data_IF_329125013232
#
_entry.id   IF_329125013232
#
_cell.length_a   1.000
_cell.length_b   1.000
_cell.length_c   1.000
_cell.angle_alpha   90.00
_cell.angle_beta   90.00
_cell.angle_gamma   90.00
#
_symmetry.space_group_name_H-M   'P 1'
#
loop_
_entity.id
_entity.type
_entity.pdbx_description
1 polymer ?
#
# COMPACT_ATOMS: atom_id res chain seq x y z
N UNK A 1 -11.56 8.58 3.69
CA UNK A 1 -10.00 8.48 3.31
C UNK A 1 -10.50 6.64 2.99
N UNK A 2 -9.87 6.74 1.70
CA UNK A 2 -9.91 5.35 0.77
C UNK A 2 -8.38 5.39 1.33
N UNK A 3 -8.49 3.94 1.99
CA UNK A 3 -6.88 3.51 2.05
C UNK A 3 -6.42 2.95 1.36
N UNK A 4 -5.13 3.41 1.13
CA UNK A 4 -4.46 3.16 -0.22
C UNK A 4 -4.40 1.74 0.37
N UNK A 5 -5.24 0.65 -0.80
CA UNK A 5 -4.75 -0.80 -0.43
C UNK A 5 -3.09 -1.50 -1.72
N UNK A 6 -2.94 -2.04 -0.88
CA UNK A 6 -1.40 -2.23 -1.67
C UNK A 6 -1.54 -3.21 -2.31
N UNK A 7 -2.11 -3.36 -3.50
CA UNK A 7 -2.68 -4.92 -4.49
C UNK A 7 -1.74 -6.06 -4.47
N UNK A 8 -0.25 -5.85 -4.03
CA UNK A 8 1.04 -6.88 -3.80
C UNK A 8 0.89 -7.43 -3.18
N UNK A 9 0.66 -7.25 -1.59
CA UNK A 9 0.42 -7.88 -0.32
C UNK A 9 -1.34 -8.45 -0.27
N UNK A 10 -2.13 -8.18 -1.25
CA UNK A 10 -3.09 -8.74 -0.63
C UNK A 10 -3.23 -10.63 -0.74
N UNK A 11 -3.84 -11.11 0.29
CA UNK A 11 -3.97 -12.53 0.03
C UNK A 11 -4.94 -12.78 -1.15
N UNK A 12 -5.22 -14.33 -1.82
CA UNK A 12 -5.60 -14.92 -2.47
C UNK A 12 -7.47 -14.40 -3.03
N UNK A 13 -7.71 -14.62 -1.27
CA UNK A 13 -9.41 -14.41 -1.22
C UNK A 13 -9.90 -13.10 -1.22
N UNK A 14 -8.95 -12.20 -0.61
CA UNK A 14 -8.95 -10.76 -0.66
C UNK A 14 -9.05 -10.21 -2.23
N UNK A 15 -8.17 -10.68 -3.16
CA UNK A 15 -8.08 -10.40 -4.19
C UNK A 15 -9.61 -10.95 -4.99
N UNK A 16 -9.98 -12.21 -5.17
CA UNK A 16 -11.29 -12.55 -5.19
C UNK A 16 -11.77 -11.63 -4.96
N UNK A 17 -12.41 -11.00 -4.09
CA UNK A 17 -13.31 -10.28 -2.95
C UNK A 17 -13.21 -9.21 -3.99
N UNK A 18 -12.19 -8.06 -4.16
CA UNK A 18 -12.34 -6.89 -4.95
C UNK A 18 -12.28 -7.91 -6.08
N UNK A 19 -12.05 -8.26 -6.77
CA UNK A 19 -12.78 -8.67 -8.34
C UNK A 19 -13.53 -9.00 -8.12
N UNK A 20 -14.61 -9.52 -7.39
CA UNK A 20 -16.05 -9.55 -7.73
C UNK A 20 -16.73 -8.44 -7.28
N UNK A 21 -16.20 -7.10 -6.88
CA UNK A 21 -16.81 -6.00 -7.09
C UNK A 21 -16.94 -5.43 -8.51
N UNK A 22 -16.25 -5.91 -8.82
CA UNK A 22 -16.06 -5.32 -10.51
C UNK A 22 -16.42 -6.60 -11.17
N UNK A 23 -16.97 -7.37 -11.27
CA UNK A 23 -18.21 -8.71 -12.22
C UNK A 23 -17.14 -9.18 -12.77
N UNK A 24 -15.63 -9.43 -12.10
CA UNK A 24 -14.51 -10.50 -12.68
C UNK A 24 -14.24 -11.44 -11.66
N UNK A 25 -14.50 -12.86 -12.64
CA UNK A 25 -14.16 -13.97 -11.86
C UNK A 25 -13.93 -14.91 -12.66
N UNK A 26 -12.81 -15.94 -12.14
CA UNK A 26 -12.47 -17.11 -12.77
C UNK A 26 -10.78 -16.88 -13.46
N UNK A 27 -10.28 -16.50 -12.86
CA UNK A 27 -8.45 -16.38 -12.44
C UNK A 27 -7.96 -17.06 -11.80
N UNK A 28 -7.19 -18.17 -12.80
CA UNK A 28 -6.65 -19.32 -12.23
C UNK A 28 -5.02 -18.61 -11.10
N UNK A 29 -4.56 -17.77 -11.31
CA UNK A 29 -3.32 -17.43 -10.72
C UNK A 29 -3.69 -16.11 -9.77
N UNK A 30 -2.86 -15.63 -9.17
CA UNK A 30 -2.41 -14.66 -7.99
C UNK A 30 -1.94 -13.57 -8.74
N UNK A 31 -1.40 -13.96 -9.87
CA UNK A 31 -0.63 -12.60 -10.09
C UNK A 31 -1.07 -12.02 -11.36
N UNK A 32 -2.21 -13.04 -11.98
CA UNK A 32 -3.32 -12.38 -13.04
C UNK A 32 -4.11 -11.59 -12.51
N UNK A 33 -4.38 -11.96 -10.95
CA UNK A 33 -5.55 -11.48 -10.03
C UNK A 33 -5.07 -10.23 -9.77
N UNK A 34 -3.49 -9.71 -9.44
CA UNK A 34 -3.23 -8.45 -9.51
C UNK A 34 -3.40 -7.39 -10.87
N UNK A 35 -3.03 -8.32 -11.79
CA UNK A 35 -2.89 -7.96 -13.01
C UNK A 35 -4.61 -7.04 -13.59
N UNK A 36 -5.34 -7.75 -13.21
CA UNK A 36 -6.16 -7.52 -13.52
C UNK A 36 -6.78 -6.13 -12.79
N UNK A 37 -6.94 -6.46 -11.35
CA UNK A 37 -7.51 -5.58 -10.34
C UNK A 37 -6.53 -4.17 -10.82
N UNK A 38 -5.40 -3.78 -10.95
CA UNK A 38 -4.78 -2.89 -11.48
C UNK A 38 -5.13 -2.31 -12.28
N UNK A 39 -5.88 -2.73 -13.64
CA UNK A 39 -6.18 -2.35 -14.70
C UNK A 39 -7.50 -1.88 -14.40
N UNK A 40 -8.37 -3.05 -14.00
CA UNK A 40 -9.30 -2.03 -13.54
C UNK A 40 -9.65 -0.99 -12.96
N UNK A 41 -8.36 -0.62 -11.80
CA UNK A 41 -8.33 0.76 -11.04
C UNK A 41 -8.25 1.82 -12.06
N UNK A 42 -6.72 1.41 -12.62
CA UNK A 42 -7.05 2.46 -13.62
C UNK A 42 -8.04 3.02 -14.58
N UNK A 43 -8.65 2.26 -15.01
CA UNK A 43 -9.78 2.12 -16.18
C UNK A 43 -10.66 3.26 -15.09
N UNK A 44 -11.00 2.69 -13.66
CA UNK A 44 -11.78 3.97 -12.95
C UNK A 44 -11.42 4.90 -12.62
N UNK A 45 -10.16 5.29 -12.52
CA UNK A 45 -9.43 6.67 -12.19
C UNK A 45 -9.80 7.39 -13.78
N UNK A 46 -9.60 7.04 -15.09
CA UNK A 46 -9.17 7.94 -16.05
C UNK A 46 -10.85 7.82 -17.11
N UNK A 47 -11.63 6.69 -16.72
CA UNK A 47 -12.83 6.93 -17.55
C UNK A 47 -14.00 6.89 -16.48
N UNK A 48 -14.97 7.31 -16.81
CA UNK A 48 -16.79 7.22 -16.89
C UNK A 48 -17.43 5.91 -16.58
N UNK A 49 -16.24 4.61 -16.38
CA UNK A 49 -16.80 2.85 -15.83
C UNK A 49 -17.89 3.23 -14.54
N UNK A 50 -18.96 3.01 -14.85
CA UNK A 50 -19.94 2.45 -13.88
C UNK A 50 -19.29 1.45 -13.40
N UNK A 51 -19.31 1.16 -11.55
CA UNK A 51 -19.34 -0.42 -10.98
C UNK A 51 -20.69 -0.43 -11.03
N UNK A 52 -20.39 -2.02 -11.13
CA UNK A 52 -21.70 -3.14 -10.86
C UNK A 52 -22.13 -2.83 -9.95
N UNK A 53 -23.51 -3.20 -10.03
CA UNK A 53 -24.41 -3.45 -8.71
C UNK A 53 -23.67 -4.44 -7.46
N UNK A 54 -23.44 -3.88 -6.13
CA UNK A 54 -22.70 -4.81 -5.24
C UNK A 54 -22.94 -5.95 -5.09
N UNK A 55 -22.69 -7.25 -4.62
CA UNK A 55 -22.80 -8.62 -5.27
C UNK A 55 -22.86 -9.06 -3.94
N UNK A 56 -22.48 -8.32 -2.55
CA UNK A 56 -22.56 -9.53 -1.56
C UNK A 56 -24.02 -9.20 -0.39
N UNK A 57 -24.39 -10.01 0.09
CA UNK A 57 -25.42 -9.14 1.47
C UNK A 57 -24.75 -8.51 2.63
N UNK A 58 -25.38 -8.11 3.43
CA UNK A 58 -24.71 -7.91 4.74
C UNK A 58 -24.50 -9.03 5.53
N UNK A 59 -25.09 -10.22 5.82
CA UNK A 59 -24.82 -11.92 6.27
C UNK A 59 -23.81 -12.09 5.90
N UNK A 60 -23.54 -12.10 4.66
CA UNK A 60 -22.13 -12.53 3.65
C UNK A 60 -21.46 -11.95 4.55
N UNK A 61 -21.12 -10.60 4.20
CA UNK A 61 -20.10 -9.88 4.79
C UNK A 61 -19.78 -9.82 6.21
N UNK A 62 -20.85 -9.52 7.20
CA UNK A 62 -20.42 -10.11 8.31
C UNK A 62 -19.67 -11.36 9.11
N UNK A 63 -20.34 -12.72 8.34
CA UNK A 63 -19.94 -13.69 8.49
C UNK A 63 -18.09 -13.57 8.10
N UNK A 64 -17.94 -13.23 7.18
CA UNK A 64 -16.99 -13.33 6.01
C UNK A 64 -16.14 -11.92 7.14
N UNK A 65 -16.51 -11.14 7.43
CA UNK A 65 -15.69 -10.06 8.70
C UNK A 65 -15.30 -10.58 10.00
N UNK A 66 -16.30 -11.20 10.31
CA UNK A 66 -15.53 -12.13 11.42
C UNK A 66 -14.79 -13.01 11.38
N UNK A 67 -15.01 -14.14 10.10
CA UNK A 67 -13.75 -14.57 10.50
C UNK A 67 -12.17 -14.02 9.91
N UNK A 68 -12.55 -12.80 9.56
CA UNK A 68 -10.98 -12.17 8.78
C UNK A 68 -10.71 -11.68 10.71
N UNK A 69 -11.30 -10.60 11.14
CA UNK A 69 -11.13 -10.42 12.27
C UNK A 69 -10.39 -11.34 13.31
N UNK A 70 -11.13 -12.12 13.43
CA UNK A 70 -10.38 -13.31 14.17
C UNK A 70 -8.99 -13.69 13.80
N UNK A 71 -8.64 -14.44 12.56
CA UNK A 71 -7.03 -14.39 12.03
C UNK A 71 -6.27 -13.48 12.19
N UNK A 72 -6.75 -11.71 11.96
CA UNK A 72 -6.01 -10.90 11.89
C UNK A 72 -5.89 -10.76 13.36
N UNK A 73 -6.49 -10.68 14.53
CA UNK A 73 -6.54 -10.74 16.10
C UNK A 73 -5.02 -11.63 16.37
N UNK A 74 -5.37 -12.86 15.86
CA UNK A 74 -4.41 -13.47 15.98
C UNK A 74 -2.78 -13.08 15.56
N UNK A 75 -2.89 -12.64 14.05
CA UNK A 75 -1.90 -12.41 13.68
C UNK A 75 -0.44 -10.92 13.93
N UNK A 76 -1.91 -10.29 15.12
CA UNK A 76 -1.47 -9.07 15.39
C UNK A 76 -0.78 -9.20 16.51
N UNK A 77 -0.80 -10.17 17.45
CA UNK A 77 -0.71 -10.80 18.77
C UNK A 77 0.44 -11.54 18.49
N UNK A 78 0.75 -11.87 17.86
CA UNK A 78 2.10 -12.67 17.28
C UNK A 78 3.04 -11.58 16.38
N UNK A 79 2.94 -10.54 16.21
CA UNK A 79 3.09 -9.48 15.55
C UNK A 79 4.47 -8.84 16.81
N UNK A 80 5.76 -9.01 16.38
CA UNK A 80 6.97 -8.54 16.66
C UNK A 80 8.02 -7.50 16.30
N UNK A 81 7.96 -7.68 15.12
CA UNK A 81 8.46 -7.09 14.03
C UNK A 81 8.22 -5.39 13.72
N UNK A 82 9.47 -4.92 12.73
CA UNK A 82 9.71 -3.51 12.50
C UNK A 82 8.19 -3.02 11.48
N UNK A 83 8.01 -1.57 11.67
CA UNK A 83 6.68 -1.02 10.72
C UNK A 83 7.18 -0.98 9.37
N UNK A 84 8.25 -1.27 9.01
CA UNK A 84 8.79 -1.16 7.66
C UNK A 84 8.54 -2.73 7.25
N UNK A 85 8.52 -3.99 7.88
CA UNK A 85 9.04 -5.16 7.35
C UNK A 85 7.49 -5.68 6.49
N UNK A 86 7.53 -6.48 5.99
CA UNK A 86 6.83 -7.17 4.72
C UNK A 86 5.56 -8.00 6.07
N UNK A 87 5.74 -7.97 7.11
CA UNK A 87 4.26 -8.71 7.34
C UNK A 87 3.52 -7.65 8.05
N UNK A 88 4.42 -6.58 8.72
CA UNK A 88 3.29 -5.18 8.92
C UNK A 88 2.66 -5.03 7.85
N UNK A 89 3.28 -4.17 6.54
CA UNK A 89 2.74 -4.03 5.27
C UNK A 89 1.62 -4.89 4.97
N UNK A 90 1.82 -6.56 5.02
CA UNK A 90 0.82 -7.56 4.83
C UNK A 90 -0.47 -6.99 5.86
N UNK A 91 -0.18 -6.56 6.79
CA UNK A 91 -1.32 -6.57 7.92
C UNK A 91 -1.92 -5.56 7.78
N UNK A 92 -1.41 -4.61 7.54
CA UNK A 92 -2.02 -2.96 7.63
C UNK A 92 -2.63 -2.84 6.86
N UNK A 93 -2.18 -3.38 4.95
CA UNK A 93 -3.19 -4.03 3.87
C UNK A 93 -4.72 -4.55 3.56
N UNK A 94 -4.14 -5.90 5.03
CA UNK A 94 -5.52 -6.45 5.11
C UNK A 94 -6.28 -6.64 5.85
N UNK A 95 -5.92 -5.42 7.10
CA UNK A 95 -6.70 -4.21 7.97
C UNK A 95 -7.89 -3.32 7.10
N UNK A 96 -6.93 -2.68 6.17
CA UNK A 96 -7.30 -1.63 4.90
C UNK A 96 -8.83 -2.67 4.64
N UNK A 97 -7.98 -3.72 3.56
CA UNK A 97 -9.36 -4.59 2.91
C UNK A 97 -10.33 -4.64 3.42
N UNK A 98 -10.40 -5.02 4.68
CA UNK A 98 -11.41 -5.61 5.75
C UNK A 98 -12.26 -4.66 6.03
N UNK A 99 -11.15 -3.32 6.21
CA UNK A 99 -12.25 -1.88 6.13
C UNK A 99 -13.12 -1.43 5.54
N UNK A 100 -12.68 -1.81 4.08
CA UNK A 100 -13.14 -1.37 2.84
C UNK A 100 -14.35 -2.03 2.56
N UNK A 101 -14.89 -3.50 2.88
CA UNK A 101 -15.88 -4.04 3.15
C UNK A 101 -16.91 -3.63 4.02
N UNK A 102 -16.03 -3.45 5.46
CA UNK A 102 -17.00 -2.75 6.39
C UNK A 102 -18.09 -1.66 5.70
N UNK A 103 -16.94 -0.42 5.22
CA UNK A 103 -17.50 0.61 4.63
C UNK A 103 -18.48 0.39 3.15
N UNK A 104 -18.02 -0.54 2.73
CA UNK A 104 -19.36 -1.15 1.63
C UNK A 104 -20.58 -1.93 1.89
N UNK A 105 -20.35 -2.31 3.00
CA UNK A 105 -21.59 -3.23 3.44
C UNK A 105 -22.99 -2.34 3.50
N UNK A 106 -24.14 -2.97 3.24
CA UNK A 106 -25.26 -1.48 3.64
C UNK A 106 -26.39 -2.19 4.84
N UNK A 107 -26.34 -2.00 5.72
CA UNK A 107 -27.08 -2.49 6.47
C UNK A 107 -28.33 -1.91 6.98
N UNK A 108 -29.60 -2.87 6.50
CA UNK A 108 -30.50 -2.98 6.24
C UNK A 108 -31.90 -2.42 7.54
N UNK A 109 -31.18 -2.98 8.63
CA UNK A 109 -31.75 -3.34 10.20
C UNK A 109 -30.74 -2.15 11.18
N UNK A 110 -31.15 -1.53 12.27
CA UNK A 110 -30.53 -0.63 13.39
C UNK A 110 -29.46 -1.36 14.01
N UNK A 111 -30.03 -3.01 14.17
CA UNK A 111 -29.01 -4.28 14.60
C UNK A 111 -27.74 -4.06 13.60
N UNK A 112 -27.76 -4.10 12.65
CA UNK A 112 -26.96 -4.55 11.77
C UNK A 112 -26.28 -3.00 11.61
N UNK A 113 -26.88 -2.01 11.22
CA UNK A 113 -26.08 -0.62 11.63
C UNK A 113 -24.80 -0.71 12.87
N UNK A 114 -25.33 -1.31 13.95
CA UNK A 114 -24.46 -1.52 15.04
C UNK A 114 -23.49 -2.08 15.04
N UNK A 115 -23.55 -3.62 14.26
CA UNK A 115 -22.81 -4.42 14.24
C UNK A 115 -21.97 -3.92 12.99
N UNK A 116 -22.05 -3.09 12.07
CA UNK A 116 -20.91 -2.23 11.52
C UNK A 116 -19.99 -1.42 11.83
N UNK A 117 -20.71 -0.51 13.16
CA UNK A 117 -20.29 0.39 13.75
C UNK A 117 -19.12 -0.81 14.86
N UNK A 118 -19.74 -1.74 15.14
CA UNK A 118 -18.76 -2.69 16.26
C UNK A 118 -17.58 -3.09 15.26
N UNK A 119 -17.58 -3.34 13.96
CA UNK A 119 -16.47 -4.35 12.80
C UNK A 119 -15.71 -2.98 12.57
N UNK A 120 -15.98 -1.33 12.53
CA UNK A 120 -15.37 -0.39 12.63
C UNK A 120 -14.57 -0.29 13.36
N UNK A 121 -14.79 -0.01 15.18
CA UNK A 121 -14.18 -0.23 15.55
C UNK A 121 -13.22 -0.85 16.37
N UNK A 122 -13.34 -2.42 16.03
CA UNK A 122 -12.57 -3.25 15.97
C UNK A 122 -11.19 -3.25 15.30
N UNK A 123 -11.35 -3.21 13.97
CA UNK A 123 -10.46 -2.37 13.27
C UNK A 123 -9.41 -1.55 13.10
N UNK A 124 -10.31 0.03 13.57
CA UNK A 124 -9.56 1.04 14.68
C UNK A 124 -8.65 0.14 15.66
N UNK A 125 -8.86 -0.23 16.31
CA UNK A 125 -8.29 -0.64 17.45
C UNK A 125 -7.42 -1.78 16.81
N UNK A 126 -7.49 -3.11 16.15
CA UNK A 126 -6.42 -3.73 15.50
C UNK A 126 -5.52 -2.67 14.96
N UNK A 127 -5.60 -2.13 13.89
CA UNK A 127 -4.78 -0.99 13.37
C UNK A 127 -3.43 -0.17 14.49
N UNK A 128 -4.61 0.21 15.32
CA UNK A 128 -4.05 0.88 16.59
C UNK A 128 -2.42 -0.29 17.17
N UNK A 129 -2.84 -1.41 17.81
CA UNK A 129 -2.16 -2.40 18.11
C UNK A 129 -1.29 -2.44 17.31
N UNK A 130 -1.23 -2.88 16.18
CA UNK A 130 -0.59 -3.14 14.97
C UNK A 130 1.17 -2.16 15.48
N UNK A 131 0.45 -0.83 15.25
CA UNK A 131 1.01 0.18 14.94
C UNK A 131 1.98 0.47 16.04
N UNK A 132 1.84 -0.02 17.54
CA UNK A 132 1.87 0.26 18.83
C UNK A 132 3.04 -0.73 19.12
N UNK A 133 2.88 -1.92 18.48
CA UNK A 133 3.24 -3.05 18.67
C UNK A 133 4.55 -3.10 17.52
N UNK A 134 4.27 -2.36 16.74
CA UNK A 134 5.48 -1.88 15.45
C UNK A 134 6.65 -1.27 15.80
N UNK A 135 7.67 -1.79 16.27
CA UNK A 135 8.82 -1.20 16.23
C UNK A 135 9.13 0.02 15.21
N UNK A 136 9.79 0.92 15.78
CA UNK A 136 10.07 2.25 14.81
C UNK A 136 11.67 1.42 14.15
N UNK A 137 11.83 1.45 12.49
CA UNK A 137 13.07 1.24 12.54
C UNK A 137 14.09 2.59 13.03
N UNK A 138 14.97 1.95 13.74
CA UNK A 138 16.03 2.92 13.87
C UNK A 138 16.72 3.21 12.38
N UNK A 139 16.26 4.62 11.38
CA UNK A 139 17.40 4.34 10.90
C UNK A 139 18.64 4.48 10.86
N UNK A 140 19.42 3.61 10.22
CA UNK A 140 21.06 3.30 11.03
C UNK A 140 21.31 4.53 10.13
N UNK A 141 21.92 5.76 10.43
CA UNK A 141 22.75 6.36 10.07
C UNK A 141 23.75 6.27 9.37
N UNK A 142 23.62 5.30 8.46
CA UNK A 142 25.30 5.20 7.70
C UNK A 142 25.43 6.39 6.84
N UNK A 143 26.31 7.12 7.62
CA UNK A 143 26.59 8.71 7.14
C UNK A 143 27.28 7.84 6.03
N UNK A 144 27.39 8.54 4.66
CA UNK A 144 27.84 8.15 3.49
C UNK A 144 29.14 9.18 3.67
N UNK A 145 29.84 9.08 4.70
CA UNK A 145 31.47 9.99 4.79
C UNK A 145 32.32 9.51 3.92
N UNK A 146 32.71 10.13 2.90
CA UNK A 146 34.41 9.85 2.61
C UNK A 146 33.81 9.15 0.72
N UNK A 147 33.22 9.47 -0.08
CA UNK A 147 33.46 10.16 -1.92
C UNK A 147 33.54 11.48 -1.85
N UNK A 148 35.10 11.75 -0.71
CA UNK A 148 36.02 13.37 -1.71
C UNK A 148 35.74 13.20 -3.23
N UNK A 149 35.53 13.70 -3.85
CA UNK A 149 36.04 13.38 -5.19
C UNK A 149 37.04 15.12 -5.27
N UNK A 150 38.40 14.79 -5.01
CA UNK A 150 39.36 15.55 -5.47
C UNK A 150 39.64 15.77 -6.78
N UNK A 151 38.97 16.47 -7.51
CA UNK A 151 39.25 16.76 -8.67
C UNK A 151 40.70 18.38 -9.12
N UNK A 152 41.81 17.25 -8.42
CA UNK A 152 42.97 18.32 -9.24
C UNK A 152 43.63 17.65 -10.33
N UNK A 153 43.64 19.08 -11.25
CA UNK A 153 44.95 19.21 -12.04
C UNK A 153 45.34 18.50 -13.32
N UNK A 154 44.86 18.66 -14.15
CA UNK A 154 45.11 18.28 -15.89
C UNK A 154 45.87 19.25 -15.82
N UNK A 155 46.83 19.39 -16.26
CA UNK A 155 48.17 20.51 -16.91
C UNK A 155 48.07 20.45 -18.25
N UNK A 156 47.58 21.47 -19.05
CA UNK A 156 48.26 21.23 -20.48
C UNK A 156 49.21 21.81 -20.64
N UNK A 157 50.48 20.88 -21.85
CA UNK A 157 51.54 21.71 -22.15
C UNK A 157 51.68 23.03 -23.06
N UNK A 158 52.68 23.84 -22.93
CA UNK A 158 53.28 24.19 -23.81
C UNK A 158 52.48 25.19 -25.19
N UNK A 159 53.62 26.54 -24.76
CA UNK A 159 53.42 26.95 -25.94
C UNK A 159 52.55 28.69 -26.69
N UNK A 160 52.70 29.49 -25.67
CA UNK A 160 52.55 30.97 -25.96
C UNK A 160 53.62 32.06 -26.46
N UNK A 161 53.63 31.41 -28.00
CA UNK A 161 54.64 32.43 -28.42
C UNK A 161 54.19 33.78 -27.97
N UNK A 162 54.73 34.88 -27.64
CA UNK A 162 54.16 36.42 -27.28
C UNK A 162 54.76 36.86 -28.75
N UNK A 163 53.99 37.60 -29.78
CA UNK A 163 53.69 38.77 -30.62
C UNK A 163 53.53 39.97 -30.16
N UNK A 164 54.60 40.74 -29.50
CA UNK A 164 54.04 42.06 -29.36
C UNK A 164 54.33 43.04 -30.46
N UNK A 165 53.50 43.42 -30.87
CA UNK A 165 53.35 44.74 -32.01
C UNK A 165 52.09 45.99 -31.28
N UNK A 166 52.47 46.93 -31.08
CA UNK A 166 52.05 48.09 -30.60
C UNK A 166 52.93 49.14 -31.07
N UNK A 167 53.41 49.78 -32.37
CA UNK A 167 53.90 51.24 -32.12
C UNK A 167 52.79 51.84 -33.09
N UNK A 168 52.29 52.99 -32.42
CA UNK A 168 51.40 54.02 -33.45
C UNK A 168 51.88 54.95 -32.79
N UNK A 169 52.28 56.18 -33.02
CA UNK A 169 52.97 57.56 -32.50
C UNK A 169 54.35 57.49 -31.73
#
# INVERSE_FOLDING_TARGET
MDAKIEINRLSKDELEYELSLYGVSGEATVESMRRSLRQLRRLYTGTNYELPAYPFSFEQDSTALQAKIKTLTDAVEKFSDVRTSSDYLKLSSSIACAFGRVQRSKPLTEADSKLRQQFSVQLVDLLSRLSHQAKFARKSMVRAQSTLLDITMVTPPGNLNFCFLNMTN
#
